data_IF_544197438781
#
_entry.id   IF_544197438781
#
_cell.length_a   1.000
_cell.length_b   1.000
_cell.length_c   1.000
_cell.angle_alpha   90.00
_cell.angle_beta   90.00
_cell.angle_gamma   90.00
#
_symmetry.space_group_name_H-M   'P 1'
#
loop_
_entity.id
_entity.type
_entity.pdbx_description
1 polymer ?
#
# COMPACT_ATOMS: atom_id res chain seq x y z
N UNK A 1 7.98 4.64 -17.42
CA UNK A 1 7.23 3.65 -16.24
C UNK A 1 6.67 4.55 -15.22
N UNK A 2 5.69 4.60 -15.07
CA UNK A 2 5.12 4.70 -13.61
C UNK A 2 5.49 4.25 -12.37
N UNK A 3 6.25 4.38 -11.30
CA UNK A 3 6.17 3.74 -9.98
C UNK A 3 5.22 3.89 -9.30
N UNK A 4 5.22 2.64 -8.12
CA UNK A 4 4.02 3.18 -7.14
C UNK A 4 4.91 4.19 -5.89
N UNK A 5 3.61 4.58 -5.68
CA UNK A 5 3.69 5.33 -4.41
C UNK A 5 2.97 5.13 -3.54
N UNK A 6 3.33 5.34 -2.17
CA UNK A 6 2.52 5.36 -1.10
C UNK A 6 2.89 6.44 -0.21
N UNK A 7 1.91 7.15 0.21
CA UNK A 7 1.35 8.56 1.19
C UNK A 7 0.70 7.95 2.22
N UNK A 8 1.14 7.96 3.62
CA UNK A 8 0.53 8.49 4.36
C UNK A 8 -0.09 9.69 5.11
N UNK A 9 -1.67 9.79 5.02
CA UNK A 9 -2.15 10.90 4.61
C UNK A 9 -2.82 11.18 6.26
N UNK A 10 -3.24 10.27 7.14
CA UNK A 10 -2.67 10.53 8.55
C UNK A 10 -2.93 9.12 9.62
N UNK A 11 -3.23 8.91 10.43
CA UNK A 11 -2.90 7.40 11.09
C UNK A 11 -3.52 6.24 10.79
N UNK A 12 -4.34 6.71 9.83
CA UNK A 12 -5.18 5.16 9.25
C UNK A 12 -5.35 5.27 7.91
N UNK A 13 -5.10 6.44 7.31
CA UNK A 13 -5.37 7.12 5.65
C UNK A 13 -4.02 6.43 4.74
N UNK A 14 -3.94 5.72 3.53
CA UNK A 14 -2.76 5.52 3.17
C UNK A 14 -3.57 6.21 1.32
N UNK A 15 -2.85 6.79 0.87
CA UNK A 15 -3.34 6.69 -0.85
C UNK A 15 -1.44 6.12 -1.19
N UNK A 16 -2.44 5.44 -2.59
CA UNK A 16 -1.60 4.66 -3.21
C UNK A 16 -1.95 5.02 -4.41
N UNK A 17 -0.90 5.31 -5.01
CA UNK A 17 -1.05 5.88 -6.41
C UNK A 17 0.14 5.78 -7.92
N UNK A 18 -0.03 5.68 -9.09
CA UNK A 18 0.83 5.44 -9.94
C UNK A 18 0.01 3.83 -10.55
N UNK A 19 1.26 2.93 -11.17
CA UNK A 19 0.87 1.36 -11.59
C UNK A 19 0.65 0.70 -10.34
N UNK A 20 0.21 -0.49 -10.26
CA UNK A 20 0.56 -1.55 -9.22
C UNK A 20 0.86 -2.77 -10.52
N UNK A 21 1.88 -2.99 -10.88
CA UNK A 21 2.48 -3.84 -11.51
C UNK A 21 3.32 -4.61 -11.48
N UNK A 22 3.84 -5.58 -11.65
CA UNK A 22 4.89 -6.11 -11.22
C UNK A 22 6.36 -5.60 -11.57
N UNK A 23 6.41 -4.40 -11.97
CA UNK A 23 7.29 -3.89 -12.25
C UNK A 23 7.41 -2.40 -11.98
N UNK A 24 6.31 -1.96 -11.68
CA UNK A 24 6.29 -1.00 -10.82
C UNK A 24 6.64 -0.70 -8.81
N UNK A 25 5.90 -2.08 -8.50
CA UNK A 25 6.45 -2.34 -7.09
C UNK A 25 7.64 -2.97 -6.67
N UNK A 26 8.70 -2.72 -7.47
CA UNK A 26 10.13 -3.46 -6.94
C UNK A 26 10.49 -2.95 -5.94
N UNK A 27 10.66 -3.67 -5.34
CA UNK A 27 11.26 -3.64 -3.65
C UNK A 27 10.73 -2.72 -2.61
N UNK A 28 9.70 -1.79 -3.11
CA UNK A 28 9.09 -1.04 -1.90
C UNK A 28 7.92 -2.03 -0.89
N UNK A 29 8.86 -2.07 0.28
CA UNK A 29 8.06 -1.99 1.17
C UNK A 29 7.06 -1.21 1.80
N UNK A 30 5.44 -1.06 1.72
CA UNK A 30 4.58 -0.51 1.67
C UNK A 30 4.69 0.06 3.04
N UNK A 31 5.46 -0.17 4.06
CA UNK A 31 5.64 -0.12 5.38
C UNK A 31 6.83 -0.35 6.06
N UNK A 32 7.48 0.58 5.91
CA UNK A 32 9.41 0.59 6.00
C UNK A 32 9.17 1.10 7.64
N UNK A 33 7.86 1.61 8.40
CA UNK A 33 7.42 2.13 9.59
C UNK A 33 6.40 1.64 10.12
N UNK A 34 6.48 0.92 11.52
CA UNK A 34 6.26 0.36 12.00
C UNK A 34 4.88 1.56 12.63
N UNK A 35 4.16 1.35 12.34
CA UNK A 35 2.84 1.97 12.52
C UNK A 35 2.51 1.77 14.48
N UNK A 36 3.21 2.41 15.43
CA UNK A 36 2.38 2.36 16.92
C UNK A 36 1.06 2.87 16.72
N UNK A 37 -0.31 1.92 16.22
CA UNK A 37 -1.47 2.37 16.32
C UNK A 37 -2.22 1.66 16.58
N UNK A 38 -3.11 1.93 17.73
CA UNK A 38 -3.89 0.74 18.12
C UNK A 38 -5.19 0.41 17.15
N UNK A 39 -5.35 1.29 16.29
CA UNK A 39 -6.08 1.55 14.98
C UNK A 39 -6.58 0.08 14.73
N UNK A 40 -7.84 -0.32 14.53
CA UNK A 40 -8.36 -1.89 14.06
C UNK A 40 -8.95 -1.81 12.86
N UNK A 41 -8.88 -0.50 11.67
CA UNK A 41 -9.19 -0.58 10.44
C UNK A 41 -7.93 0.29 9.72
N UNK A 42 -8.20 0.15 8.72
CA UNK A 42 -6.97 0.87 7.97
C UNK A 42 -7.52 1.27 6.46
N UNK A 43 -7.91 2.40 5.63
CA UNK A 43 -8.24 3.15 4.83
C UNK A 43 -7.15 2.89 3.56
N UNK A 44 -7.13 2.80 2.79
CA UNK A 44 -6.94 3.04 1.00
C UNK A 44 -7.20 3.54 0.22
N UNK A 45 -6.67 4.87 -0.23
CA UNK A 45 -7.08 5.33 -1.39
C UNK A 45 -6.36 5.01 -2.64
N UNK A 46 -7.51 4.50 -3.58
CA UNK A 46 -6.74 3.84 -4.47
C UNK A 46 -6.97 4.75 -6.12
N UNK A 47 -8.05 5.77 -5.63
CA UNK A 47 -8.21 6.75 -6.95
C UNK A 47 -7.42 7.23 -7.97
N UNK A 48 -5.75 7.22 -7.00
CA UNK A 48 -4.58 7.82 -8.21
C UNK A 48 -3.92 6.59 -9.11
N UNK A 49 -4.56 4.85 -8.46
CA UNK A 49 -4.12 4.20 -9.62
C UNK A 49 -4.20 4.08 -10.71
N UNK A 50 -3.78 4.15 -11.71
CA UNK A 50 -4.11 4.14 -13.19
C UNK A 50 -4.15 2.82 -13.39
N UNK A 51 -3.46 1.88 -13.47
CA UNK A 51 -3.53 0.22 -13.84
C UNK A 51 -3.01 -0.59 -12.74
N UNK A 52 -3.62 -1.54 -12.73
CA UNK A 52 -3.27 -3.57 -12.08
C UNK A 52 -3.13 -4.21 -12.61
N UNK A 53 -2.28 -5.24 -12.23
CA UNK A 53 -1.95 -6.60 -12.62
C UNK A 53 -2.39 -7.33 -11.40
N UNK A 54 -1.99 -9.14 -11.56
CA UNK A 54 -1.86 -9.99 -10.68
C UNK A 54 -1.31 -9.63 -9.71
N UNK A 55 0.35 -8.92 -9.80
CA UNK A 55 1.28 -8.98 -8.28
C UNK A 55 0.98 -7.63 -8.11
N UNK A 56 0.68 -6.65 -8.49
CA UNK A 56 0.18 -5.64 -8.07
C UNK A 56 -1.24 -5.98 -7.09
N UNK A 57 -2.17 -6.46 -7.01
CA UNK A 57 -3.37 -7.16 -6.20
C UNK A 57 -2.55 -7.98 -5.46
N UNK A 58 -1.94 -9.12 -5.06
CA UNK A 58 -0.64 -9.75 -4.66
C UNK A 58 0.12 -8.84 -3.77
N UNK A 59 0.72 -7.73 -4.25
CA UNK A 59 1.68 -6.92 -3.01
C UNK A 59 0.51 -6.06 -1.93
N UNK A 60 -0.69 -5.72 -2.82
CA UNK A 60 -1.42 -5.45 -2.18
C UNK A 60 -2.02 -5.79 -0.74
N UNK A 61 -2.53 -6.76 -0.79
CA UNK A 61 -3.20 -7.68 -0.02
C UNK A 61 -2.48 -8.34 0.86
N UNK A 62 -0.51 -8.72 0.65
CA UNK A 62 0.07 -8.83 1.17
C UNK A 62 0.64 -7.70 2.41
N UNK A 63 0.69 -6.64 1.66
CA UNK A 63 1.11 -5.30 2.60
C UNK A 63 -0.45 -4.94 3.90
N UNK A 64 -1.66 -5.44 3.21
CA UNK A 64 -2.51 -5.48 4.69
C UNK A 64 -2.13 -6.38 5.26
N UNK A 65 -1.96 -7.71 5.12
CA UNK A 65 -2.16 -8.58 6.27
C UNK A 65 -0.76 -8.05 6.91
N UNK A 66 0.43 -7.39 6.71
CA UNK A 66 1.22 -7.21 7.28
C UNK A 66 1.32 -5.80 8.50
N UNK A 67 0.13 -5.34 8.06
CA UNK A 67 -0.29 -3.77 9.00
C UNK A 67 -1.32 -4.65 10.25
N UNK A 68 -1.93 -5.57 9.24
CA UNK A 68 -2.96 -6.63 10.35
C UNK A 68 -2.41 -7.51 11.34
N UNK A 69 -1.20 -7.62 10.94
CA UNK A 69 -0.08 -8.18 12.15
C UNK A 69 0.38 -7.50 13.28
N UNK A 70 0.53 -6.35 12.88
CA UNK A 70 1.32 -5.35 13.84
C UNK A 70 0.66 -4.90 15.21
N UNK A 71 -0.95 -4.79 15.07
CA UNK A 71 -2.00 -4.68 16.05
C UNK A 71 -2.76 -5.41 16.60
#
# INVERSE_FOLDING_TARGET
MSKVTVTQLDEQHYRVSGELTRNSISAERLLNKKPQSDHKTWYFDLSEVSRVDTAGLAWLIHSFAELKQQG
#
